data_IF_618482369961
#
_entry.id   IF_618482369961
#
_cell.length_a   1.000
_cell.length_b   1.000
_cell.length_c   1.000
_cell.angle_alpha   90.00
_cell.angle_beta   90.00
_cell.angle_gamma   90.00
#
_symmetry.space_group_name_H-M   'P 1'
#
loop_
_entity.id
_entity.type
_entity.pdbx_description
1 polymer ?
#
# COMPACT_ATOMS: atom_id res chain seq x y z
N UNK A 1 -38.10 3.69 -25.97
CA UNK A 1 -37.48 4.41 -25.14
C UNK A 1 -37.65 4.98 -24.16
N UNK A 2 -36.75 4.21 -23.10
CA UNK A 2 -37.23 5.20 -21.77
C UNK A 2 -35.92 4.39 -20.96
N UNK A 3 -34.93 4.14 -20.89
CA UNK A 3 -34.07 3.83 -19.76
C UNK A 3 -34.41 4.69 -18.14
N UNK A 4 -34.32 3.75 -17.06
CA UNK A 4 -34.53 4.49 -15.87
C UNK A 4 -33.53 3.15 -15.29
N UNK A 5 -32.13 3.51 -15.13
CA UNK A 5 -31.11 3.15 -14.00
C UNK A 5 -31.37 3.40 -12.32
N UNK A 6 -31.37 2.95 -11.86
CA UNK A 6 -31.45 3.02 -10.48
C UNK A 6 -31.00 2.32 -9.48
N UNK A 7 -29.51 2.58 -9.08
CA UNK A 7 -28.92 1.91 -7.95
C UNK A 7 -29.40 1.31 -6.81
N UNK A 8 -30.67 2.19 -6.21
CA UNK A 8 -31.43 2.15 -5.60
C UNK A 8 -32.41 1.14 -5.29
N UNK A 9 -32.95 0.38 -6.24
CA UNK A 9 -33.92 -0.56 -6.38
C UNK A 9 -32.84 -2.15 -6.52
N UNK A 10 -31.86 -1.83 -7.06
CA UNK A 10 -30.55 -3.16 -6.75
C UNK A 10 -30.39 -3.34 -5.20
N UNK A 11 -29.93 -2.65 -4.44
CA UNK A 11 -30.03 -2.44 -2.99
C UNK A 11 -31.08 -2.55 -2.00
N UNK A 12 -32.57 -2.73 -3.04
CA UNK A 12 -33.52 -3.03 -2.12
C UNK A 12 -33.89 -4.46 -1.81
N UNK A 13 -33.19 -4.68 -2.98
CA UNK A 13 -33.75 -6.03 -3.59
C UNK A 13 -32.35 -7.12 -2.82
N UNK A 14 -31.05 -6.44 -2.28
CA UNK A 14 -30.18 -7.29 -2.14
C UNK A 14 -30.73 -7.60 -0.10
N UNK A 15 -31.21 -6.62 0.07
CA UNK A 15 -31.54 -6.78 1.96
C UNK A 15 -32.55 -7.73 1.93
N UNK A 16 -33.36 -8.02 1.23
CA UNK A 16 -34.93 -9.66 1.39
C UNK A 16 -34.07 -11.09 1.66
N UNK A 17 -33.18 -11.25 1.31
CA UNK A 17 -32.36 -12.55 1.45
C UNK A 17 -31.46 -13.13 2.59
N UNK A 18 -31.27 -12.08 3.41
CA UNK A 18 -30.60 -12.77 4.92
C UNK A 18 -31.49 -12.31 5.92
N UNK A 19 -32.33 -12.91 5.86
CA UNK A 19 -33.57 -12.60 7.71
C UNK A 19 -33.86 -14.16 7.62
N UNK A 20 -32.64 -14.83 8.42
CA UNK A 20 -32.77 -16.30 9.03
C UNK A 20 -31.09 -16.09 9.90
N UNK A 21 -30.71 -15.99 10.88
CA UNK A 21 -29.48 -16.37 11.72
C UNK A 21 -29.13 -14.96 13.04
N UNK A 22 -30.05 -14.22 13.08
CA UNK A 22 -29.73 -13.27 14.55
C UNK A 22 -29.96 -13.95 15.86
N UNK A 23 -28.86 -15.12 16.36
CA UNK A 23 -28.44 -15.42 17.49
C UNK A 23 -26.90 -15.81 17.92
N UNK A 24 -26.54 -15.09 18.04
CA UNK A 24 -24.79 -15.58 18.47
C UNK A 24 -24.33 -14.82 18.37
N UNK A 25 -24.48 -13.98 19.76
CA UNK A 25 -23.41 -13.05 20.53
C UNK A 25 -22.08 -13.49 20.35
N UNK A 26 -20.92 -13.00 19.81
CA UNK A 26 -19.47 -12.83 21.08
C UNK A 26 -18.63 -13.24 19.88
N UNK A 27 -18.30 -13.80 18.62
CA UNK A 27 -17.18 -14.32 18.11
C UNK A 27 -17.30 -13.92 16.71
N UNK A 28 -16.77 -12.12 16.68
CA UNK A 28 -16.45 -12.06 15.33
C UNK A 28 -15.42 -10.66 15.01
N UNK A 29 -14.67 -10.92 15.99
CA UNK A 29 -13.75 -9.44 16.05
C UNK A 29 -13.00 -9.79 14.60
N UNK A 30 -13.22 -8.87 13.96
CA UNK A 30 -12.46 -8.93 12.21
C UNK A 30 -11.12 -9.87 12.02
N UNK A 31 -11.17 -11.10 11.37
CA UNK A 31 -10.04 -11.05 10.78
C UNK A 31 -10.09 -9.89 9.88
N UNK A 32 -8.90 -9.03 9.43
CA UNK A 32 -8.59 -8.61 8.67
C UNK A 32 -8.25 -9.96 7.61
N UNK A 33 -9.12 -9.52 6.11
CA UNK A 33 -9.06 -10.88 5.30
C UNK A 33 -8.06 -10.67 5.04
N UNK A 34 -6.60 -11.18 4.71
CA UNK A 34 -5.70 -11.27 4.17
C UNK A 34 -5.30 -11.51 2.84
N UNK A 35 -5.83 -9.95 1.93
CA UNK A 35 -6.07 -10.67 0.56
C UNK A 35 -4.73 -11.57 0.05
N UNK A 36 -5.66 -12.45 -0.78
CA UNK A 36 -4.21 -13.10 -1.67
C UNK A 36 -3.18 -12.18 -1.99
N UNK A 37 -1.93 -13.18 -1.49
CA UNK A 37 -0.69 -12.42 -1.60
C UNK A 37 -0.36 -11.85 -3.20
N UNK A 38 -0.28 -10.41 -3.20
CA UNK A 38 -0.37 -10.08 -4.55
C UNK A 38 0.95 -10.41 -5.45
N UNK A 39 0.62 -10.66 -6.40
CA UNK A 39 1.36 -10.72 -7.66
C UNK A 39 2.48 -9.99 -8.00
N UNK A 40 3.11 -9.47 -7.65
CA UNK A 40 4.22 -8.72 -8.09
C UNK A 40 5.23 -9.09 -9.45
N UNK A 41 4.51 -8.07 -10.38
CA UNK A 41 5.33 -7.91 -11.83
C UNK A 41 6.28 -7.04 -12.04
N UNK A 42 7.21 -7.84 -12.20
CA UNK A 42 8.75 -6.71 -12.63
C UNK A 42 8.55 -6.55 -14.10
N UNK A 43 9.11 -5.28 -14.79
CA UNK A 43 9.06 -4.96 -16.08
C UNK A 43 10.41 -4.06 -15.92
N UNK A 44 11.16 -4.74 -16.96
CA UNK A 44 12.63 -3.78 -17.16
C UNK A 44 12.22 -2.82 -17.95
N UNK A 45 12.82 -1.31 -17.53
CA UNK A 45 12.33 -0.15 -18.33
C UNK A 45 13.71 0.01 -19.30
N UNK A 46 15.33 0.54 -18.57
CA UNK A 46 16.00 0.41 -18.70
C UNK A 46 17.57 0.58 -17.93
N UNK A 47 18.53 -0.13 -18.61
CA UNK A 47 20.18 0.10 -17.69
C UNK A 47 19.72 -1.06 -16.11
N UNK A 48 19.82 -0.09 -14.58
CA UNK A 48 19.35 -0.64 -13.94
C UNK A 48 18.06 -0.57 -13.58
N UNK A 49 17.15 0.06 -14.05
CA UNK A 49 15.99 0.43 -13.43
C UNK A 49 14.76 -0.62 -14.16
N UNK A 50 14.37 -0.71 -12.85
CA UNK A 50 12.50 -1.86 -12.71
C UNK A 50 11.67 -1.68 -12.25
N UNK A 51 10.42 -1.36 -13.46
CA UNK A 51 8.88 -1.22 -12.60
C UNK A 51 8.88 -2.39 -11.95
N UNK A 52 8.55 -2.31 -10.77
CA UNK A 52 7.73 -2.97 -9.85
C UNK A 52 5.85 -2.45 -10.22
N UNK A 53 5.36 -3.28 -10.64
CA UNK A 53 3.82 -3.34 -10.35
C UNK A 53 2.92 -4.41 -10.15
N UNK A 54 1.52 -4.53 -9.55
CA UNK A 54 0.51 -5.91 -8.79
C UNK A 54 0.87 -5.22 -7.86
N UNK A 55 1.41 -3.84 -6.76
CA UNK A 55 1.83 -3.80 -4.88
C UNK A 55 0.93 -2.44 -4.97
N UNK A 56 -0.85 -2.79 -5.42
CA UNK A 56 -1.61 -1.48 -5.88
C UNK A 56 -0.16 -0.68 -5.45
N UNK A 57 0.18 0.55 -6.29
CA UNK A 57 0.78 1.02 -6.40
C UNK A 57 2.00 0.71 -7.60
N UNK A 58 2.86 1.58 -8.62
CA UNK A 58 3.47 1.64 -9.46
C UNK A 58 5.02 2.23 -8.43
N UNK A 59 6.12 0.92 -8.28
CA UNK A 59 7.32 1.17 -7.61
C UNK A 59 8.19 1.19 -8.32
N UNK A 60 9.22 1.85 -8.31
CA UNK A 60 10.21 1.81 -9.34
C UNK A 60 11.78 1.43 -8.45
N UNK A 61 12.67 0.32 -9.01
CA UNK A 61 13.01 -0.23 -8.37
C UNK A 61 14.99 -0.04 -9.17
N UNK A 62 15.97 0.84 -9.12
CA UNK A 62 17.52 1.43 -9.20
C UNK A 62 18.00 0.29 -8.60
N UNK A 63 18.79 -0.24 -9.12
CA UNK A 63 19.82 -1.28 -8.89
C UNK A 63 21.19 -0.39 -9.05
N UNK A 64 21.85 -0.06 -7.80
CA UNK A 64 23.61 0.05 -7.52
C UNK A 64 24.21 -0.39 -6.82
N UNK A 65 25.41 -0.74 -6.83
CA UNK A 65 26.52 -1.56 -6.43
C UNK A 65 25.96 -2.73 -5.55
N UNK A 66 24.77 -3.31 -5.71
CA UNK A 66 24.35 -4.68 -5.15
C UNK A 66 22.83 -4.25 -4.55
N UNK A 67 22.79 -2.57 -4.13
CA UNK A 67 21.80 -2.37 -3.25
C UNK A 67 20.46 -1.52 -4.13
N UNK A 68 19.63 -1.22 -3.47
CA UNK A 68 18.33 -0.55 -4.08
C UNK A 68 18.37 0.70 -3.94
N UNK A 69 18.13 1.75 -4.61
CA UNK A 69 17.14 2.83 -4.54
C UNK A 69 16.01 2.80 -4.98
N UNK A 70 14.93 2.77 -4.42
CA UNK A 70 13.42 2.85 -4.27
C UNK A 70 12.78 3.85 -4.08
N UNK A 71 12.06 4.13 -5.40
CA UNK A 71 10.95 5.35 -5.72
C UNK A 71 9.49 4.68 -5.00
N UNK A 72 9.50 5.46 -3.86
CA UNK A 72 7.65 4.82 -3.13
C UNK A 72 7.92 3.38 -2.64
N UNK A 73 7.04 2.82 -1.69
CA UNK A 73 7.13 1.25 -1.37
C UNK A 73 5.74 0.70 -1.29
N UNK A 74 4.78 1.58 -1.71
CA UNK A 74 3.31 0.99 -1.96
C UNK A 74 2.58 1.01 -0.72
N UNK A 75 1.28 0.05 -0.69
CA UNK A 75 0.83 0.27 0.52
C UNK A 75 1.46 -0.66 1.50
N UNK A 76 0.76 -0.58 2.82
CA UNK A 76 1.62 -1.66 3.67
C UNK A 76 1.12 -3.09 3.49
N UNK A 77 -0.27 -3.33 2.85
CA UNK A 77 -0.26 -4.82 2.59
C UNK A 77 0.40 -6.04 1.54
N UNK A 78 0.77 -4.89 1.00
CA UNK A 78 1.93 -5.33 0.11
C UNK A 78 3.65 -5.23 0.46
N UNK A 79 3.46 -4.57 1.74
CA UNK A 79 5.00 -4.31 1.81
C UNK A 79 6.23 -5.10 2.08
N UNK A 80 5.56 -6.54 2.47
CA UNK A 80 6.77 -7.77 2.79
C UNK A 80 6.92 -8.38 1.60
N UNK A 81 6.25 -8.58 0.24
CA UNK A 81 6.07 -9.21 -1.08
C UNK A 81 7.13 -8.18 -2.00
N UNK A 82 6.72 -6.99 -1.26
CA UNK A 82 7.93 -5.87 -2.00
C UNK A 82 9.17 -6.66 -1.65
N UNK A 83 9.32 -6.19 -0.56
CA UNK A 83 10.31 -6.26 0.40
C UNK A 83 11.31 -7.77 -0.21
N UNK A 84 10.49 -9.12 -0.03
CA UNK A 84 11.06 -10.37 -0.57
C UNK A 84 11.55 -9.89 -1.74
N UNK A 85 10.48 -9.55 -2.82
CA UNK A 85 10.84 -9.15 -3.79
C UNK A 85 12.23 -8.57 -3.98
N UNK A 86 12.33 -7.40 -3.50
CA UNK A 86 14.32 -6.68 -3.79
C UNK A 86 15.04 -7.73 -2.77
N UNK A 87 14.60 -7.84 -1.96
CA UNK A 87 16.26 -8.85 -1.20
C UNK A 87 16.37 -10.24 -2.05
N UNK A 88 15.38 -10.61 -1.99
CA UNK A 88 15.08 -12.04 -2.72
C UNK A 88 15.40 -12.43 -4.34
N UNK A 89 14.26 -12.36 -5.18
CA UNK A 89 14.51 -12.59 -6.55
C UNK A 89 15.18 -11.46 -6.97
N UNK A 90 15.68 -10.15 -6.50
CA UNK A 90 16.21 -9.20 -7.24
C UNK A 90 17.67 -9.35 -7.01
N UNK A 91 17.79 -9.30 -5.60
CA UNK A 91 18.88 -10.17 -4.78
C UNK A 91 19.66 -8.90 -4.82
N UNK A 92 18.60 -7.84 -4.05
CA UNK A 92 19.14 -6.20 -3.51
C UNK A 92 19.66 -7.03 -2.04
N UNK A 93 20.79 -6.54 -1.37
CA UNK A 93 20.88 -7.37 -0.05
C UNK A 93 19.81 -5.99 0.52
N UNK A 94 20.26 -4.90 0.41
CA UNK A 94 20.04 -3.26 1.23
C UNK A 94 18.87 -2.62 0.09
N UNK A 95 17.86 -1.82 1.12
CA UNK A 95 17.49 -0.48 0.52
C UNK A 95 18.37 0.44 1.13
N UNK A 96 19.06 1.44 0.59
CA UNK A 96 20.28 2.45 0.31
C UNK A 96 19.34 3.47 0.72
N UNK A 97 18.45 3.62 0.14
CA UNK A 97 17.67 5.06 -0.10
C UNK A 97 16.49 5.03 -0.60
N UNK A 98 15.29 5.50 0.00
CA UNK A 98 14.27 5.29 -0.38
C UNK A 98 13.21 6.40 -0.54
N UNK A 99 13.07 6.89 -2.01
CA UNK A 99 12.45 8.22 -2.53
C UNK A 99 10.68 8.18 -2.42
N UNK A 100 10.11 9.06 -1.57
CA UNK A 100 8.97 9.14 -0.98
C UNK A 100 8.54 10.39 -2.23
N UNK A 101 7.54 9.84 -3.35
CA UNK A 101 7.38 11.05 -4.23
C UNK A 101 6.07 11.78 -3.52
N UNK A 102 5.49 11.46 -2.87
CA UNK A 102 4.64 12.37 -2.03
C UNK A 102 3.97 11.41 -0.43
N UNK A 103 2.76 11.89 0.18
CA UNK A 103 2.55 11.59 1.71
C UNK A 103 1.79 10.51 1.82
N UNK A 104 0.52 10.02 0.98
CA UNK A 104 -0.28 9.06 0.79
C UNK A 104 0.23 7.41 1.16
N UNK A 105 -0.45 7.09 1.93
CA UNK A 105 0.08 6.20 2.41
C UNK A 105 -0.15 4.53 1.46
N UNK A 106 -0.49 4.73 0.24
CA UNK A 106 -0.76 3.82 -1.38
C UNK A 106 0.66 4.14 -2.13
N UNK A 107 1.68 5.47 -1.41
CA UNK A 107 3.28 5.55 -1.55
C UNK A 107 4.19 5.19 -0.82
N UNK A 108 3.84 5.06 0.63
CA UNK A 108 4.74 5.41 1.64
C UNK A 108 4.25 4.33 2.96
N UNK A 109 3.20 3.77 2.40
CA UNK A 109 2.89 2.50 3.33
C UNK A 109 4.03 1.29 3.71
N UNK A 110 4.71 1.03 2.98
CA UNK A 110 5.93 0.20 3.11
C UNK A 110 7.37 0.10 3.31
N UNK A 111 7.09 1.92 4.07
CA UNK A 111 8.98 1.95 4.49
C UNK A 111 9.21 1.45 5.57
N UNK A 112 8.55 1.10 6.47
CA UNK A 112 9.06 -0.12 7.69
C UNK A 112 9.62 -1.37 7.27
N UNK A 113 8.90 -1.53 6.08
CA UNK A 113 9.42 -2.73 5.76
C UNK A 113 10.72 -3.06 4.76
N UNK A 114 10.20 -2.25 3.80
CA UNK A 114 12.09 -1.90 3.27
C UNK A 114 13.21 -1.36 3.48
N UNK A 115 12.66 -0.54 5.32
CA UNK A 115 13.95 -0.43 5.54
C UNK A 115 14.99 -1.47 6.18
N UNK A 116 16.49 -1.39 6.09
CA UNK A 116 17.06 -1.96 6.56
C UNK A 116 18.34 -1.09 6.86
N UNK A 117 19.05 -0.99 8.20
CA UNK A 117 19.89 -1.04 8.82
C UNK A 117 19.91 0.98 8.66
N UNK A 118 20.67 1.66 7.38
CA UNK A 118 20.96 3.02 7.49
C UNK A 118 20.65 3.38 6.30
N UNK A 119 18.93 3.15 6.24
CA UNK A 119 18.59 3.56 4.70
C UNK A 119 18.42 5.08 4.68
N UNK A 120 18.44 5.64 3.83
CA UNK A 120 18.02 6.91 3.73
C UNK A 120 16.61 7.00 3.24
N UNK A 121 15.27 7.66 4.07
CA UNK A 121 14.47 8.08 3.67
C UNK A 121 14.36 9.43 2.96
N UNK A 122 14.03 9.62 2.18
CA UNK A 122 14.36 10.93 1.14
C UNK A 122 12.85 11.32 0.66
N UNK A 123 12.54 12.41 1.24
CA UNK A 123 11.38 13.22 0.49
C UNK A 123 10.99 14.86 0.74
N UNK A 124 10.17 15.09 -0.09
CA UNK A 124 10.40 16.67 -0.11
C UNK A 124 9.78 16.89 1.88
N UNK A 125 9.53 18.49 2.23
CA UNK A 125 9.48 18.64 3.56
C UNK A 125 8.13 18.49 3.89
N UNK A 126 7.43 18.66 2.84
CA UNK A 126 5.89 19.08 3.24
C UNK A 126 5.27 17.21 3.12
N UNK A 127 5.89 16.28 2.57
CA UNK A 127 5.78 14.93 2.30
C UNK A 127 5.90 14.50 3.96
N UNK A 128 7.08 14.88 4.70
CA UNK A 128 7.53 14.41 5.90
C UNK A 128 6.79 15.42 6.70
N UNK A 129 6.38 16.39 6.62
CA UNK A 129 5.06 16.90 7.59
C UNK A 129 3.92 16.39 7.52
N UNK A 130 3.37 16.30 6.54
CA UNK A 130 1.69 15.17 6.32
C UNK A 130 1.67 13.83 6.64
N UNK A 131 3.13 13.22 6.74
CA UNK A 131 3.44 11.69 7.53
C UNK A 131 3.28 12.33 8.79
N UNK A 132 3.86 13.31 9.62
CA UNK A 132 4.07 13.20 10.90
C UNK A 132 2.67 14.01 11.66
N UNK A 133 1.63 14.38 10.87
CA UNK A 133 0.74 15.50 11.16
C UNK A 133 -0.94 14.52 11.48
N UNK A 134 -1.62 14.46 12.41
CA UNK A 134 -2.72 13.87 12.16
C UNK A 134 -3.66 14.70 11.91
N UNK A 135 -4.68 13.97 10.36
CA UNK A 135 -5.50 14.83 9.39
C UNK A 135 -6.74 14.16 9.29
N UNK A 136 -7.73 14.42 9.13
CA UNK A 136 -9.00 14.12 8.53
C UNK A 136 -9.49 14.05 7.32
N UNK A 137 -9.81 13.35 6.78
CA UNK A 137 -10.28 13.16 5.15
C UNK A 137 -11.74 12.79 5.15
N UNK A 138 -12.67 13.32 5.02
CA UNK A 138 -14.06 14.15 5.00
C UNK A 138 -15.03 12.85 4.20
N UNK A 139 -14.12 12.68 2.88
CA UNK A 139 -14.63 11.86 1.96
C UNK A 139 -14.40 10.48 1.73
N UNK A 140 -13.57 9.93 2.99
CA UNK A 140 -13.75 8.53 3.52
C UNK A 140 -14.04 8.20 5.22
N UNK A 141 -14.64 9.27 5.43
CA UNK A 141 -14.92 9.79 7.09
C UNK A 141 -13.64 9.33 7.57
N UNK A 142 -12.53 9.17 7.28
CA UNK A 142 -11.21 8.86 8.08
C UNK A 142 -10.14 9.92 8.23
N UNK A 143 -9.77 9.71 9.97
CA UNK A 143 -8.44 10.01 10.33
C UNK A 143 -7.57 8.96 10.01
N UNK A 144 -6.14 9.55 9.86
CA UNK A 144 -4.92 9.12 9.35
C UNK A 144 -4.07 9.85 10.72
N UNK A 145 -3.73 9.00 11.27
CA UNK A 145 -2.67 9.34 12.16
C UNK A 145 -1.02 9.26 11.87
N UNK A 146 -0.33 10.08 12.84
CA UNK A 146 1.15 10.40 12.37
C UNK A 146 1.80 8.65 11.86
N UNK A 147 2.47 9.21 11.05
CA UNK A 147 3.85 7.73 10.78
C UNK A 147 4.36 7.46 12.12
N UNK A 148 5.06 6.43 12.09
CA UNK A 148 6.58 6.16 13.27
C UNK A 148 7.76 7.35 12.61
N UNK A 149 8.45 7.50 13.53
CA UNK A 149 9.71 8.56 13.03
C UNK A 149 10.31 7.70 11.91
N UNK A 150 10.42 6.55 11.96
CA UNK A 150 11.27 5.68 11.46
C UNK A 150 10.47 5.36 9.82
N UNK A 151 9.42 5.95 9.71
CA UNK A 151 8.82 6.02 8.25
C UNK A 151 8.89 6.60 7.33
#
# INVERSE_FOLDING_TARGET
>A
MTTLRGRRRFLRSALGAAAASFAGDGLLRGAAAQGAPATLDEVELRDDLTLVTGAGSNIVVLRAAGAAAVIDSGPPEHANELAKLVRGNMGLLSVELLFNTHWHPMHTGGNEALRSGDTDIVAHELTRLWMSTEYYVDWQDKTYEPRAAEA
#
